data_IF_728487421238
#
_entry.id   IF_728487421238
#
_cell.length_a   1.000
_cell.length_b   1.000
_cell.length_c   1.000
_cell.angle_alpha   90.00
_cell.angle_beta   90.00
_cell.angle_gamma   90.00
#
_symmetry.space_group_name_H-M   'P 1'
#
loop_
_entity.id
_entity.type
_entity.pdbx_description
1 polymer ?
#
# COMPACT_ATOMS: atom_id res chain seq x y z
N UNK A 1 -10.82 20.06 4.09
CA UNK A 1 -9.48 19.02 4.02
C UNK A 1 -9.55 18.74 2.78
N UNK A 2 -7.73 19.18 2.09
CA UNK A 2 -7.50 18.73 0.90
C UNK A 2 -6.91 17.09 0.73
N UNK A 3 -7.02 16.62 0.18
CA UNK A 3 -6.82 15.49 -0.57
C UNK A 3 -6.44 15.42 -2.06
N UNK A 4 -5.57 14.56 -2.50
CA UNK A 4 -5.36 13.54 -3.59
C UNK A 4 -5.43 11.96 -4.13
N UNK A 5 -6.70 12.21 -5.31
CA UNK A 5 -7.25 11.12 -5.37
C UNK A 5 -6.13 10.12 -6.26
N UNK A 6 -5.46 8.96 -6.16
CA UNK A 6 -4.25 8.03 -7.10
C UNK A 6 -5.12 6.61 -6.76
N UNK A 7 -4.52 6.01 -8.10
CA UNK A 7 -4.70 5.18 -8.14
C UNK A 7 -3.59 4.22 -8.36
N UNK A 8 -3.42 3.03 -8.09
CA UNK A 8 -2.39 1.61 -8.55
C UNK A 8 -3.06 0.52 -8.71
N UNK A 9 -2.67 0.32 -10.45
CA UNK A 9 -3.29 -1.33 -10.79
C UNK A 9 -4.54 -1.36 -10.49
N UNK A 10 -5.74 0.45 -10.50
CA UNK A 10 -7.19 0.09 -10.28
C UNK A 10 -7.13 -0.21 -8.87
N UNK A 11 -6.54 0.10 -7.57
CA UNK A 11 -6.84 -0.12 -6.70
C UNK A 11 -6.59 1.76 -6.23
N UNK A 12 -7.14 2.29 -5.87
CA UNK A 12 -7.62 3.43 -5.32
C UNK A 12 -8.03 4.02 -3.83
N UNK A 13 -7.43 5.03 -3.98
CA UNK A 13 -7.01 5.57 -2.57
C UNK A 13 -7.25 7.04 -2.58
N UNK A 14 -7.86 7.46 -1.49
CA UNK A 14 -7.65 8.91 -1.52
C UNK A 14 -6.75 9.11 -0.16
N UNK A 15 -5.30 9.90 -0.69
CA UNK A 15 -4.45 10.50 0.28
C UNK A 15 -4.59 11.67 1.00
N UNK A 16 -4.07 11.67 1.74
CA UNK A 16 -4.12 12.80 2.64
C UNK A 16 -2.60 13.21 3.48
N UNK A 17 -1.90 15.07 3.07
CA UNK A 17 -0.81 14.97 3.88
C UNK A 17 -1.01 15.80 5.23
N UNK A 18 -0.85 15.09 5.85
CA UNK A 18 -0.62 15.19 7.41
C UNK A 18 0.33 16.56 7.76
N UNK A 19 1.11 16.85 6.37
CA UNK A 19 2.52 17.71 7.14
C UNK A 19 1.22 19.46 7.16
N UNK A 20 0.22 19.00 6.28
CA UNK A 20 -0.95 20.31 6.35
C UNK A 20 -2.20 20.12 6.73
N UNK A 21 -2.75 19.01 6.80
CA UNK A 21 -4.01 18.73 7.15
C UNK A 21 -3.60 17.37 8.49
N UNK A 22 -5.26 18.35 9.65
CA UNK A 22 -4.91 17.34 10.57
C UNK A 22 -6.54 16.37 10.46
N UNK A 23 -6.07 15.11 10.79
CA UNK A 23 -7.19 13.92 10.80
C UNK A 23 -7.16 13.28 12.51
N UNK A 24 -8.11 13.80 13.45
CA UNK A 24 -8.43 13.59 14.13
C UNK A 24 -9.52 11.62 14.56
N UNK A 25 -10.17 11.21 13.29
CA UNK A 25 -10.83 9.73 13.03
C UNK A 25 -10.36 9.38 11.87
N UNK A 26 -9.50 8.61 11.72
CA UNK A 26 -9.63 8.26 10.47
C UNK A 26 -9.70 6.89 10.14
N UNK A 27 -10.38 6.15 11.09
CA UNK A 27 -11.47 4.94 10.76
C UNK A 27 -12.59 5.09 10.48
N UNK A 28 -13.28 6.30 10.80
CA UNK A 28 -14.63 6.83 10.59
C UNK A 28 -14.92 7.74 8.93
N UNK A 29 -13.69 8.37 9.03
CA UNK A 29 -13.17 9.50 8.05
C UNK A 29 -13.02 8.60 6.34
N UNK A 30 -12.14 7.21 6.45
CA UNK A 30 -12.13 5.89 5.62
C UNK A 30 -13.67 6.07 5.31
N UNK A 31 -14.35 5.28 6.19
CA UNK A 31 -15.87 4.86 5.77
C UNK A 31 -16.38 5.82 5.13
N UNK A 32 -16.50 7.17 5.40
CA UNK A 32 -17.36 8.40 5.11
C UNK A 32 -16.61 8.54 3.94
N UNK A 33 -15.45 8.51 3.47
CA UNK A 33 -15.00 9.24 2.16
C UNK A 33 -14.65 8.33 0.92
N UNK A 34 -14.75 6.89 1.14
CA UNK A 34 -14.54 5.44 0.63
C UNK A 34 -15.64 5.77 -0.47
N UNK A 35 -16.94 5.69 0.53
CA UNK A 35 -18.42 5.74 -0.38
C UNK A 35 -18.73 5.89 -1.60
N UNK A 36 -18.79 5.14 -2.31
CA UNK A 36 -18.40 5.05 -4.43
C UNK A 36 -19.91 5.90 -4.71
N UNK A 37 -20.78 6.28 -3.77
CA UNK A 37 -22.40 7.24 -3.94
C UNK A 37 -22.20 8.56 -3.38
N UNK A 38 -21.93 8.49 -2.28
CA UNK A 38 -22.51 9.66 -1.03
C UNK A 38 -20.99 10.33 -0.48
N UNK A 39 -19.28 9.44 -1.09
CA UNK A 39 -18.20 9.85 -0.63
C UNK A 39 -17.50 9.99 -2.05
N UNK A 40 -16.45 10.21 -1.88
CA UNK A 40 -15.37 10.50 -3.02
C UNK A 40 -15.20 9.29 -3.96
N UNK A 41 -15.35 8.37 -3.21
CA UNK A 41 -15.26 6.77 -3.49
C UNK A 41 -13.96 5.73 -3.68
N UNK A 42 -13.24 5.13 -3.09
CA UNK A 42 -11.95 4.54 -2.82
C UNK A 42 -12.27 3.66 -2.23
N UNK A 43 -10.68 2.63 -2.13
CA UNK A 43 -10.54 1.59 -1.22
C UNK A 43 -10.47 2.01 0.00
N UNK A 44 -9.87 3.11 0.04
CA UNK A 44 -9.76 3.62 1.72
C UNK A 44 -9.05 5.03 1.77
N UNK A 45 -8.34 5.07 2.73
CA UNK A 45 -7.47 6.08 3.13
C UNK A 45 -6.00 6.06 3.36
N UNK A 46 -5.30 6.75 2.87
CA UNK A 46 -4.18 6.91 3.41
C UNK A 46 -3.50 8.43 3.60
N UNK A 47 -2.60 8.04 4.52
CA UNK A 47 -2.49 9.45 5.53
C UNK A 47 -0.62 9.11 5.50
N UNK A 48 -0.12 10.39 4.94
CA UNK A 48 1.06 10.52 4.90
C UNK A 48 1.23 11.60 5.78
N UNK A 49 2.40 10.72 6.76
CA UNK A 49 2.36 11.58 8.08
C UNK A 49 3.96 11.74 8.16
N UNK A 50 4.33 12.79 8.85
CA UNK A 50 6.21 12.61 9.36
C UNK A 50 6.27 11.28 10.42
N UNK A 51 7.61 10.83 10.18
CA UNK A 51 7.83 10.17 10.96
C UNK A 51 9.52 10.18 11.74
N UNK A 52 9.55 9.61 12.91
CA UNK A 52 11.04 9.62 14.13
C UNK A 52 11.94 9.00 13.20
N UNK A 53 11.35 7.53 12.48
CA UNK A 53 12.38 6.37 12.05
C UNK A 53 12.66 6.75 10.48
N UNK A 54 11.82 7.16 9.42
CA UNK A 54 12.03 6.96 8.39
C UNK A 54 11.58 8.63 7.55
N UNK A 55 12.00 8.64 6.30
CA UNK A 55 11.65 9.91 5.81
C UNK A 55 10.06 10.06 5.73
N UNK A 56 8.96 9.14 6.04
CA UNK A 56 7.55 9.41 5.91
C UNK A 56 7.07 8.56 6.46
N UNK A 57 5.99 8.31 7.11
CA UNK A 57 4.89 7.43 7.33
C UNK A 57 3.60 7.48 6.40
N UNK A 58 3.43 5.76 6.07
CA UNK A 58 2.14 5.88 5.57
C UNK A 58 1.52 5.03 6.74
N UNK A 59 0.14 5.09 6.90
CA UNK A 59 -0.75 5.19 7.85
C UNK A 59 -2.10 5.14 7.05
N UNK A 60 -2.39 3.85 7.19
CA UNK A 60 -3.61 3.00 5.97
C UNK A 60 -4.89 2.19 6.68
N UNK A 61 -6.17 2.79 5.81
CA UNK A 61 -7.16 2.37 6.26
C UNK A 61 -7.97 1.91 5.03
N UNK A 62 -8.72 0.96 5.41
CA UNK A 62 -9.59 0.42 4.11
C UNK A 62 -11.03 0.83 4.02
N UNK A 63 -11.63 0.60 3.09
CA UNK A 63 -13.09 1.42 3.03
C UNK A 63 -13.78 1.42 3.99
N UNK A 64 -13.89 0.24 5.05
CA UNK A 64 -14.59 -0.25 6.24
C UNK A 64 -14.05 0.29 7.16
N UNK A 65 -12.47 1.16 7.42
CA UNK A 65 -12.49 1.73 8.73
C UNK A 65 -11.18 0.74 9.20
N UNK A 66 -11.00 -0.72 8.46
CA UNK A 66 -10.14 -1.45 9.19
C UNK A 66 -8.69 -0.59 8.81
N UNK A 67 -7.72 -0.82 9.81
CA UNK A 67 -6.77 -0.39 9.58
C UNK A 67 -5.29 -1.49 9.12
N UNK A 68 -4.94 -1.28 8.01
CA UNK A 68 -3.79 -2.06 7.04
C UNK A 68 -2.58 -2.24 7.25
N UNK A 69 -1.75 -2.73 7.33
CA UNK A 69 -0.15 -3.11 7.72
C UNK A 69 0.31 -2.51 6.20
N UNK A 70 0.31 -2.65 5.23
CA UNK A 70 0.72 -2.19 3.60
C UNK A 70 0.10 -2.66 3.01
N UNK A 71 0.26 -2.10 1.89
CA UNK A 71 -0.49 -1.86 0.31
C UNK A 71 1.04 -1.43 -0.54
N UNK A 72 1.16 -2.71 -1.20
CA UNK A 72 2.37 -2.44 -2.66
C UNK A 72 1.88 -1.46 -3.35
N UNK A 73 0.68 -1.78 -3.94
CA UNK A 73 0.41 -0.54 -5.04
C UNK A 73 0.27 1.24 -4.21
N UNK A 74 -0.49 0.79 -2.76
CA UNK A 74 -0.62 2.63 -2.45
C UNK A 74 0.92 3.21 -1.92
N UNK A 75 1.66 2.16 -1.36
CA UNK A 75 2.78 2.87 -1.28
C UNK A 75 3.89 3.66 -2.38
N UNK A 76 3.39 2.79 -3.29
CA UNK A 76 3.92 3.16 -4.49
C UNK A 76 3.69 5.01 -5.44
N UNK A 77 2.20 5.24 -4.86
CA UNK A 77 1.64 6.18 -5.16
C UNK A 77 2.18 7.36 -4.01
N UNK A 78 2.47 6.72 -2.88
CA UNK A 78 2.95 8.00 -1.54
C UNK A 78 4.37 8.37 -2.23
N UNK A 79 5.09 7.61 -2.78
CA UNK A 79 6.27 7.51 -3.68
C UNK A 79 6.19 8.84 -4.29
N UNK A 80 5.37 8.70 -5.15
CA UNK A 80 4.86 9.50 -6.30
C UNK A 80 4.56 10.87 -5.08
N UNK A 81 3.92 10.50 -4.47
CA UNK A 81 3.10 12.03 -4.19
C UNK A 81 4.05 12.55 -3.54
N UNK A 82 4.59 12.24 -2.74
CA UNK A 82 6.09 12.84 -1.54
C UNK A 82 7.00 13.73 -2.71
N UNK A 83 7.19 13.23 -3.91
CA UNK A 83 8.12 13.77 -4.35
C UNK A 83 7.72 14.92 -5.41
N UNK A 84 6.33 14.77 -6.27
CA UNK A 84 5.94 15.31 -6.96
C UNK A 84 5.38 16.54 -6.01
N UNK A 85 4.73 16.57 -5.39
CA UNK A 85 4.34 17.66 -4.38
C UNK A 85 5.13 18.18 -3.64
N UNK A 86 6.64 18.20 -3.88
CA UNK A 86 7.42 18.95 -3.35
C UNK A 86 7.64 19.00 -1.61
N UNK A 87 7.09 17.18 -1.13
CA UNK A 87 7.67 17.45 0.22
C UNK A 87 8.71 16.21 0.50
N UNK A 88 9.63 16.54 -0.81
CA UNK A 88 11.66 15.75 -0.91
C UNK A 88 11.64 16.08 -2.37
N UNK A 89 12.85 16.27 -2.57
CA UNK A 89 13.82 15.84 -3.76
C UNK A 89 14.39 14.75 -3.48
N UNK A 90 14.58 13.99 -3.15
CA UNK A 90 15.12 12.79 -2.33
C UNK A 90 14.32 11.30 -3.92
N UNK A 91 15.32 11.03 -4.81
CA UNK A 91 15.13 9.68 -5.44
C UNK A 91 15.24 8.77 -4.53
N UNK A 92 15.15 8.71 -3.47
CA UNK A 92 15.21 7.35 -3.18
C UNK A 92 14.94 7.81 -1.22
N UNK A 93 13.70 7.31 -0.90
CA UNK A 93 12.71 7.59 0.15
C UNK A 93 13.01 6.43 1.10
N UNK A 94 12.65 6.47 2.66
CA UNK A 94 12.23 5.62 3.25
C UNK A 94 10.88 5.82 3.86
N UNK A 95 9.83 5.09 3.76
CA UNK A 95 8.39 5.06 4.66
C UNK A 95 8.14 4.26 5.51
N UNK A 96 7.80 4.53 6.76
CA UNK A 96 7.43 3.61 7.79
C UNK A 96 5.85 3.28 7.74
N UNK A 97 5.49 1.65 7.69
CA UNK A 97 4.10 1.11 8.07
C UNK A 97 4.46 0.32 8.98
N UNK A 98 3.24 0.09 8.92
CA UNK A 98 2.94 -1.34 10.40
C UNK A 98 3.53 -2.58 9.47
N UNK A 99 4.04 -2.52 8.22
CA UNK A 99 4.76 -3.91 7.86
C UNK A 99 6.45 -3.54 7.97
N UNK A 100 6.59 -2.67 8.97
CA UNK A 100 8.57 -2.35 9.04
C UNK A 100 8.56 -1.26 7.92
N UNK A 101 9.87 -0.47 8.02
CA UNK A 101 10.67 0.35 7.13
C UNK A 101 10.55 -0.45 5.40
N UNK A 102 9.99 0.78 4.58
CA UNK A 102 10.06 0.17 3.03
C UNK A 102 10.93 0.87 2.66
N UNK A 103 11.53 0.70 1.85
CA UNK A 103 12.70 1.69 0.65
C UNK A 103 11.91 1.79 -0.26
N UNK A 104 11.72 2.72 -1.45
CA UNK A 104 11.16 2.93 -2.48
C UNK A 104 12.48 3.76 -3.47
N UNK A 105 12.65 3.76 -4.31
CA UNK A 105 13.14 4.34 -5.71
C UNK A 105 13.18 4.54 -6.45
N UNK A 106 12.68 5.66 -7.14
CA UNK A 106 11.94 6.83 -8.35
C UNK A 106 12.93 6.93 -9.03
N UNK A 107 12.36 6.89 -10.48
CA UNK A 107 12.60 6.97 -12.07
C UNK A 107 11.91 8.04 -12.02
N UNK A 108 12.83 9.63 -12.28
CA UNK A 108 12.26 10.59 -12.67
C UNK A 108 12.62 10.72 -13.97
N UNK A 109 11.02 11.44 -14.75
CA UNK A 109 10.94 11.91 -15.94
C UNK A 109 10.26 13.41 -15.86
N UNK A 110 10.65 14.33 -16.72
CA UNK A 110 10.02 15.50 -16.56
C UNK A 110 9.79 16.03 -15.45
N UNK A 111 10.21 16.11 -14.63
CA UNK A 111 10.57 16.26 -13.44
C UNK A 111 9.00 15.89 -12.38
N UNK A 112 8.95 14.67 -12.79
CA UNK A 112 8.01 13.27 -12.13
C UNK A 112 8.28 12.63 -11.85
N UNK A 113 7.93 12.09 -11.12
CA UNK A 113 7.95 10.19 -11.09
C UNK A 113 7.07 9.36 -12.14
N UNK A 114 8.42 8.67 -12.47
CA UNK A 114 7.44 7.95 -13.59
C UNK A 114 7.39 6.60 -12.88
N UNK A 115 8.63 6.09 -12.25
CA UNK A 115 8.37 4.44 -11.73
C UNK A 115 8.66 4.96 -10.24
N UNK A 116 8.37 3.76 -9.25
CA UNK A 116 8.69 3.61 -8.27
C UNK A 116 9.04 2.02 -8.04
N UNK A 117 10.14 1.75 -7.54
CA UNK A 117 10.30 0.80 -7.24
C UNK A 117 10.48 0.54 -5.46
N UNK A 118 9.70 -0.33 -5.58
CA UNK A 118 9.53 -0.75 -3.58
C UNK A 118 10.43 -2.15 -3.47
N UNK A 119 11.20 -1.83 -2.42
CA UNK A 119 11.77 -3.22 -1.55
C UNK A 119 10.77 -3.65 -0.58
N UNK A 120 10.32 -4.82 -1.11
CA UNK A 120 9.06 -5.51 -0.27
C UNK A 120 9.84 -6.75 0.50
N UNK A 121 11.17 -6.71 0.47
CA UNK A 121 11.74 -8.20 1.06
C UNK A 121 11.80 -9.32 0.36
N UNK A 122 12.29 -10.33 1.03
CA UNK A 122 12.47 -11.64 0.82
C UNK A 122 10.90 -12.42 0.66
N UNK A 123 10.61 -13.01 -0.32
CA UNK A 123 9.33 -13.88 -0.38
C UNK A 123 8.91 -15.05 0.74
N UNK A 124 8.13 -15.22 1.67
CA UNK A 124 7.92 -16.06 2.55
C UNK A 124 6.95 -17.40 1.83
N UNK A 125 7.69 -18.65 2.10
CA UNK A 125 7.46 -19.61 0.97
C UNK A 125 7.35 -20.62 2.44
N UNK A 126 7.31 -20.30 3.53
CA UNK A 126 6.68 -21.68 4.37
C UNK A 126 5.60 -21.81 4.61
N UNK A 127 4.78 -22.44 4.43
CA UNK A 127 3.21 -22.67 4.42
C UNK A 127 2.83 -22.45 5.46
N UNK A 128 3.14 -22.56 7.07
CA UNK A 128 3.09 -22.31 8.43
C UNK A 128 2.91 -20.32 8.40
N UNK A 129 3.82 -19.84 7.99
CA UNK A 129 3.82 -18.39 7.64
C UNK A 129 3.33 -17.65 6.50
N UNK A 130 2.84 -18.41 5.67
CA UNK A 130 2.33 -17.72 4.29
C UNK A 130 0.47 -17.57 4.62
N UNK A 131 -0.35 -18.10 5.51
CA UNK A 131 -0.53 -18.77 6.37
C UNK A 131 -1.19 -19.99 5.62
N UNK A 132 -1.04 -20.93 5.01
CA UNK A 132 -1.54 -22.20 4.22
C UNK A 132 -1.34 -23.15 4.94
N UNK A 133 -2.69 -24.24 5.09
CA UNK A 133 -3.08 -25.19 5.59
C UNK A 133 -2.48 -26.44 4.17
N UNK A 134 -1.09 -27.09 4.62
CA UNK A 134 -0.47 -28.03 4.09
C UNK A 134 0.69 -29.10 5.01
N UNK A 135 0.59 -30.23 4.30
CA UNK A 135 1.59 -31.14 5.26
C UNK A 135 2.84 -30.91 4.50
N UNK A 136 3.09 -30.32 3.21
CA UNK A 136 4.40 -29.45 3.26
C UNK A 136 4.84 -28.51 3.81
N UNK A 137 6.29 -28.42 4.12
CA UNK A 137 6.94 -27.54 4.36
C UNK A 137 6.85 -26.24 3.16
N UNK A 138 6.45 -26.28 2.14
CA UNK A 138 6.43 -25.02 1.34
C UNK A 138 4.87 -25.65 0.40
N UNK A 139 4.41 -25.00 -0.57
CA UNK A 139 3.45 -24.76 -1.45
C UNK A 139 3.54 -24.32 -2.48
N UNK A 140 4.18 -25.11 -3.54
CA UNK A 140 5.25 -25.11 -4.64
C UNK A 140 4.53 -25.74 -5.82
N UNK A 141 4.22 -25.24 -7.04
CA UNK A 141 3.35 -26.17 -7.88
C UNK A 141 2.95 -26.99 -7.30
N UNK A 142 1.69 -27.18 -6.59
CA UNK A 142 1.42 -27.71 -5.86
C UNK A 142 -0.19 -28.24 -7.49
N UNK A 143 -0.73 -29.14 -7.71
CA UNK A 143 -1.78 -29.23 -8.51
C UNK A 143 -3.37 -29.15 -7.74
N UNK A 144 -4.23 -28.41 -8.06
CA UNK A 144 -5.78 -28.24 -7.02
C UNK A 144 -6.50 -28.53 -8.40
N UNK A 145 -7.99 -29.07 -8.33
CA UNK A 145 -8.76 -29.08 -8.96
C UNK A 145 -10.17 -27.94 -8.55
N UNK A 146 -9.84 -27.30 -9.41
CA UNK A 146 -11.51 -26.30 -9.27
C UNK A 146 -12.46 -26.37 -10.32
N UNK A 147 -13.29 -26.42 -10.10
CA UNK A 147 -14.88 -26.85 -10.98
C UNK A 147 -14.53 -27.53 -12.29
N UNK A 148 -13.77 -29.12 -11.97
CA UNK A 148 -13.05 -29.98 -12.76
C UNK A 148 -12.11 -29.34 -13.55
N UNK A 149 -11.39 -28.33 -13.44
CA UNK A 149 -10.03 -27.66 -14.12
C UNK A 149 -9.33 -27.99 -13.29
N UNK A 150 -7.56 -28.60 -13.77
CA UNK A 150 -6.81 -28.43 -12.82
C UNK A 150 -6.03 -27.19 -13.24
N UNK A 151 -5.36 -26.97 -11.89
CA UNK A 151 -4.14 -25.75 -12.00
C UNK A 151 -3.08 -25.85 -11.00
N UNK A 152 -2.27 -25.57 -11.38
CA UNK A 152 -0.68 -25.56 -10.21
C UNK A 152 -0.93 -24.16 -9.64
N UNK A 153 -0.46 -24.22 -8.29
CA UNK A 153 -0.70 -22.84 -7.59
C UNK A 153 1.09 -23.20 -6.45
N UNK A 154 1.31 -21.75 -5.76
CA UNK A 154 2.25 -21.78 -5.61
C UNK A 154 2.12 -20.71 -4.16
N UNK A 155 2.03 -20.82 -3.05
CA UNK A 155 1.36 -20.07 -1.98
C UNK A 155 2.66 -19.17 -1.47
N UNK A 156 2.63 -17.91 -1.57
CA UNK A 156 3.56 -17.27 -1.09
C UNK A 156 2.92 -16.08 -0.26
N UNK A 157 3.79 -15.25 0.65
CA UNK A 157 3.33 -14.34 1.66
C UNK A 157 4.67 -12.92 1.15
#
# INVERSE_FOLDING_TARGET
MKFTKMEGLGNDYVYINCFSEKVENPEKLAIAISDRHFGVGSDGVILIKPSDKADFTMDMYNADGSRSEMCGNGIRCVGKYVYDYGLTDKTSVSVETLAGIKYLDFVIKDGKVDMVTVDMGAPILKADQVPVRSDKDQVIDEKITVAGVDYHMTCVS
#
